data_IF_935270458527
#
_entry.id   IF_935270458527
#
_cell.length_a   1.000
_cell.length_b   1.000
_cell.length_c   1.000
_cell.angle_alpha   90.00
_cell.angle_beta   90.00
_cell.angle_gamma   90.00
#
_symmetry.space_group_name_H-M   'P 1'
#
loop_
_entity.id
_entity.type
_entity.pdbx_description
1 polymer ?
#
# COMPACT_ATOMS: atom_id res chain seq x y z
N UNK A 1 -8.94 -3.99 -8.54
CA UNK A 1 -9.16 -3.79 -7.27
C UNK A 1 -8.64 -2.81 -6.55
N UNK A 2 -9.04 -2.03 -5.49
CA UNK A 2 -8.43 -0.84 -4.63
C UNK A 2 -7.56 -1.26 -3.87
N UNK A 3 -6.46 0.09 -3.30
CA UNK A 3 -5.44 -0.60 -2.31
C UNK A 3 -6.24 -1.12 -1.42
N UNK A 4 -7.12 -0.69 -0.63
CA UNK A 4 -7.66 -1.16 0.16
C UNK A 4 -7.32 -2.86 0.17
N UNK A 5 -8.39 -3.49 -1.04
CA UNK A 5 -8.40 -4.60 -0.91
C UNK A 5 -7.35 -5.61 -0.96
N UNK A 6 -6.33 -4.82 -1.89
CA UNK A 6 -5.07 -5.38 -2.37
C UNK A 6 -4.34 -5.49 -1.17
N UNK A 7 -4.60 -4.17 -0.18
CA UNK A 7 -3.92 -4.52 1.30
C UNK A 7 -4.22 -5.39 2.06
N UNK A 8 -6.02 -5.48 2.37
CA UNK A 8 -6.62 -6.79 2.97
C UNK A 8 -6.04 -8.23 2.41
N UNK A 9 -6.05 -8.13 1.53
CA UNK A 9 -5.55 -9.64 0.66
C UNK A 9 -4.05 -9.94 1.10
N UNK A 10 -3.62 -8.76 1.11
CA UNK A 10 -1.73 -9.26 1.33
C UNK A 10 -1.82 -9.25 2.75
N UNK A 11 -2.47 -8.27 4.11
CA UNK A 11 -2.59 -8.73 5.17
C UNK A 11 -3.10 -10.25 5.66
N UNK A 12 -4.34 -10.67 4.84
CA UNK A 12 -4.56 -12.23 5.35
C UNK A 12 -4.15 -12.90 4.43
N UNK A 13 -3.21 -13.29 3.51
CA UNK A 13 -2.11 -13.81 3.21
C UNK A 13 -1.16 -13.80 4.02
N UNK A 14 -0.40 -12.76 4.22
CA UNK A 14 0.71 -12.52 5.68
C UNK A 14 0.30 -13.19 6.48
N UNK A 15 -0.83 -13.50 6.99
CA UNK A 15 -1.30 -14.16 8.35
C UNK A 15 -1.01 -15.40 7.93
N UNK A 16 -1.26 -16.26 6.53
CA UNK A 16 -1.09 -17.81 6.85
C UNK A 16 0.52 -17.89 6.10
N UNK A 17 1.58 -17.08 6.62
CA UNK A 17 2.51 -17.13 6.97
C UNK A 17 3.33 -16.37 7.54
N UNK A 18 3.39 -16.20 9.01
CA UNK A 18 4.12 -14.79 10.00
C UNK A 18 5.31 -14.70 10.03
N UNK A 19 6.05 -16.21 9.64
CA UNK A 19 8.09 -16.33 9.90
C UNK A 19 8.43 -15.13 8.31
N UNK A 20 7.69 -15.32 7.53
CA UNK A 20 7.87 -14.73 6.53
C UNK A 20 7.84 -13.03 6.95
N UNK A 21 6.85 -12.66 7.35
CA UNK A 21 6.22 -11.15 7.79
C UNK A 21 6.66 -10.87 9.11
N UNK A 22 7.15 -11.40 9.84
CA UNK A 22 7.94 -10.25 10.62
C UNK A 22 8.52 -9.53 11.31
N UNK A 23 8.58 -9.14 10.17
CA UNK A 23 10.20 -7.69 9.30
C UNK A 23 9.05 -6.68 8.99
N UNK A 24 7.77 -5.86 9.91
CA UNK A 24 7.36 -4.62 9.65
C UNK A 24 7.99 -4.07 8.14
N UNK A 25 9.75 -4.19 7.91
CA UNK A 25 10.15 -3.30 6.49
C UNK A 25 10.19 -4.09 5.60
N UNK A 26 10.14 -5.50 5.86
CA UNK A 26 9.90 -6.28 4.38
C UNK A 26 8.86 -6.20 4.14
N UNK A 27 8.01 -6.14 5.20
CA UNK A 27 6.12 -6.32 4.64
C UNK A 27 6.06 -4.98 3.52
N UNK A 28 6.30 -3.69 4.33
CA UNK A 28 6.28 -2.50 3.45
C UNK A 28 6.75 -2.61 2.11
N UNK A 29 8.09 -3.40 2.01
CA UNK A 29 8.82 -3.27 0.92
C UNK A 29 8.29 -3.75 -0.21
N UNK A 30 7.40 -4.84 0.53
CA UNK A 30 6.79 -5.81 -0.87
C UNK A 30 5.16 -5.64 -1.03
N UNK A 31 4.90 -4.56 -0.32
CA UNK A 31 3.58 -3.97 -0.20
C UNK A 31 4.11 -3.18 -1.61
N UNK A 32 5.18 -2.15 -1.36
CA UNK A 32 5.30 -0.99 -2.15
C UNK A 32 5.69 -1.52 -3.39
N UNK A 33 6.76 -2.96 -3.44
CA UNK A 33 6.71 -3.59 -4.88
C UNK A 33 5.41 -3.90 -5.63
N UNK A 34 4.65 -3.91 -5.11
CA UNK A 34 3.09 -4.41 -5.24
C UNK A 34 2.33 -3.40 -5.89
N UNK A 35 3.02 -2.03 -5.68
CA UNK A 35 2.35 -0.85 -6.34
C UNK A 35 2.59 -0.46 -7.77
N UNK A 36 1.72 -0.02 -8.31
CA UNK A 36 2.09 0.63 -9.94
C UNK A 36 3.30 2.15 -8.94
N UNK A 37 4.15 1.87 -9.79
CA UNK A 37 5.40 2.76 -10.03
C UNK A 37 5.11 3.98 -10.41
N UNK A 38 3.77 4.77 -10.76
CA UNK A 38 3.28 6.25 -10.65
C UNK A 38 2.48 6.46 -9.08
N UNK A 39 2.56 5.01 -8.52
CA UNK A 39 1.84 5.28 -6.87
C UNK A 39 3.25 5.82 -6.29
N UNK A 40 4.40 4.82 -6.39
CA UNK A 40 5.49 4.94 -5.65
C UNK A 40 5.70 5.97 -5.43
N UNK A 41 6.23 6.92 -7.00
CA UNK A 41 6.58 8.29 -7.57
C UNK A 41 6.03 9.29 -6.51
N UNK A 42 4.57 9.22 -6.43
CA UNK A 42 3.72 10.14 -5.30
C UNK A 42 4.05 9.21 -3.72
N UNK A 43 4.06 8.05 -3.63
CA UNK A 43 4.49 7.49 -2.14
C UNK A 43 5.83 7.93 -1.51
N UNK A 44 7.06 9.05 -1.72
CA UNK A 44 8.15 9.14 -2.15
C UNK A 44 8.35 10.24 -0.50
N UNK A 45 7.44 9.53 0.96
CA UNK A 45 7.49 10.29 1.71
C UNK A 45 7.93 8.74 2.53
N UNK A 46 8.75 9.02 3.86
CA UNK A 46 9.13 8.13 4.54
C UNK A 46 7.91 8.22 5.53
N UNK A 47 7.57 6.50 5.72
CA UNK A 47 6.60 6.01 6.30
C UNK A 47 7.02 5.38 8.00
N UNK A 48 6.73 5.97 9.04
CA UNK A 48 6.80 5.86 10.37
C UNK A 48 6.39 4.45 10.56
N UNK A 49 5.23 3.66 10.16
CA UNK A 49 4.95 2.90 10.32
C UNK A 49 3.83 1.97 9.09
N UNK A 50 3.47 0.67 8.94
CA UNK A 50 2.80 -0.24 7.96
C UNK A 50 1.00 0.71 7.90
N UNK A 51 0.53 1.26 9.09
CA UNK A 51 -0.78 1.74 9.04
C UNK A 51 -0.82 3.13 8.03
N UNK A 52 0.18 3.78 8.20
CA UNK A 52 0.11 5.22 8.16
C UNK A 52 0.62 4.99 6.14
N UNK A 53 1.20 4.25 6.00
CA UNK A 53 1.13 3.70 4.67
C UNK A 53 0.47 3.69 3.86
N UNK A 54 -0.51 2.73 4.50
CA UNK A 54 -1.57 2.07 3.88
C UNK A 54 -2.92 3.30 3.70
N UNK A 55 -2.89 4.24 4.85
CA UNK A 55 -3.75 5.03 4.52
C UNK A 55 -3.16 6.24 4.18
N UNK A 56 -2.00 6.73 4.05
CA UNK A 56 -1.51 7.78 2.70
C UNK A 56 -2.09 7.02 1.03
N UNK A 57 -1.61 5.31 1.23
CA UNK A 57 -1.91 4.89 -0.52
C UNK A 57 -3.54 5.02 -0.66
N UNK A 58 -4.41 4.75 0.49
CA UNK A 58 -6.03 4.84 0.24
C UNK A 58 -6.40 6.60 -0.09
N UNK A 59 -5.71 7.51 0.24
CA UNK A 59 -6.11 8.53 0.08
C UNK A 59 -5.38 9.36 -1.17
N UNK A 60 -4.39 8.71 -1.08
CA UNK A 60 -3.82 8.91 -2.67
C UNK A 60 -4.77 8.06 -3.89
N UNK A 61 -5.30 6.81 -4.11
CA UNK A 61 -6.02 6.46 -4.93
C UNK A 61 -7.00 6.87 -4.93
N UNK A 62 -7.84 7.61 -3.64
CA UNK A 62 -9.10 8.31 -4.00
C UNK A 62 -8.52 9.75 -4.44
N UNK A 63 -7.55 10.49 -4.45
CA UNK A 63 -7.10 11.58 -4.95
C UNK A 63 -6.70 11.51 -6.60
N UNK A 64 -6.38 10.39 -7.18
CA UNK A 64 -5.88 10.14 -8.56
C UNK A 64 -7.64 9.63 -9.18
N UNK A 65 -8.02 9.21 -8.52
CA UNK A 65 -9.74 8.48 -8.72
C UNK A 65 -10.47 10.19 -9.05
N UNK A 66 -10.28 11.14 -7.72
CA UNK A 66 -10.83 12.13 -8.37
C UNK A 66 -10.62 12.81 -9.50
N UNK A 67 -9.00 13.03 -9.76
CA UNK A 67 -8.18 13.45 -10.61
C UNK A 67 -8.78 13.24 -12.19
N UNK A 68 -8.94 11.66 -12.07
CA UNK A 68 -9.58 11.27 -13.37
C UNK A 68 -10.96 11.68 -13.56
N UNK A 69 -11.88 11.50 -12.54
CA UNK A 69 -13.04 11.89 -13.04
C UNK A 69 -13.45 13.53 -13.20
N UNK A 70 -12.64 14.52 -13.17
CA UNK A 70 -12.72 15.33 -13.10
C UNK A 70 -12.52 15.92 -14.98
N UNK A 71 -11.83 15.04 -15.45
CA UNK A 71 -11.09 15.17 -16.69
C UNK A 71 -12.31 14.41 -18.12
#
# INVERSE_FOLDING_TARGET
>A
MSVLEYVQTFIRLSQYSPEDVDIDPRRVARLLGGFDPTFLTHLGRRYNSFTELVDVAIDMEQRLRQAREDQ
#
